data_IF_963707730338
#
_entry.id   IF_963707730338
#
_cell.length_a   1.000
_cell.length_b   1.000
_cell.length_c   1.000
_cell.angle_alpha   90.00
_cell.angle_beta   90.00
_cell.angle_gamma   90.00
#
_symmetry.space_group_name_H-M   'P 1'
#
loop_
_entity.id
_entity.type
_entity.pdbx_description
1 polymer ?
#
# COMPACT_ATOMS: atom_id res chain seq x y z
N UNK A 1 -6.70 -11.07 -0.11
CA UNK A 1 -6.15 -10.65 0.69
C UNK A 1 -5.41 -9.58 -0.25
N UNK A 2 -5.71 -8.24 0.42
CA UNK A 2 -4.83 -6.59 -0.38
C UNK A 2 -4.36 -6.23 0.66
N UNK A 3 -3.00 -5.52 0.22
CA UNK A 3 -2.53 -4.28 0.72
C UNK A 3 -3.35 -3.04 0.29
N UNK A 4 -3.69 -2.23 0.31
CA UNK A 4 -3.66 -1.08 -0.24
C UNK A 4 -2.65 0.19 0.15
N UNK A 5 -2.12 0.77 -0.82
CA UNK A 5 -1.33 2.11 -0.77
C UNK A 5 -1.93 3.39 -0.44
N UNK A 6 -0.99 3.73 0.79
CA UNK A 6 -1.30 5.31 1.04
C UNK A 6 -2.47 6.10 0.23
N UNK A 7 -1.79 6.19 -0.72
CA UNK A 7 -2.46 7.35 -1.66
C UNK A 7 -4.39 6.58 -1.65
N UNK A 8 -3.97 5.29 -1.80
CA UNK A 8 -5.72 5.32 -2.33
C UNK A 8 -6.31 5.43 -0.56
N UNK A 9 -5.93 5.70 0.36
CA UNK A 9 -6.36 5.64 1.91
C UNK A 9 -6.60 7.29 2.22
N UNK A 10 -5.52 7.69 1.60
CA UNK A 10 -6.04 9.64 1.63
C UNK A 10 -6.56 9.85 0.98
N UNK A 11 -7.36 9.61 -0.56
CA UNK A 11 -8.17 10.03 -1.32
C UNK A 11 -9.56 9.79 -1.03
N UNK A 12 -9.48 8.42 -0.27
CA UNK A 12 -11.02 7.74 0.49
C UNK A 12 -11.40 8.67 1.48
N UNK A 13 -10.58 8.79 2.58
CA UNK A 13 -10.75 9.70 3.39
C UNK A 13 -10.97 11.38 3.30
N UNK A 14 -10.31 11.91 2.75
CA UNK A 14 -10.53 13.22 2.01
C UNK A 14 -12.30 12.96 0.44
N UNK A 15 -12.30 12.21 0.57
CA UNK A 15 -13.99 11.59 -0.11
C UNK A 15 -13.57 12.51 -1.37
N UNK A 16 -12.56 11.68 -1.49
CA UNK A 16 -12.26 12.19 -3.63
C UNK A 16 -12.79 11.16 -4.13
N UNK A 17 -13.43 10.93 -5.13
CA UNK A 17 -14.16 10.58 -5.76
C UNK A 17 -13.12 10.11 -7.19
N UNK A 18 -12.74 8.25 -7.16
CA UNK A 18 -11.70 7.96 -8.08
C UNK A 18 -11.92 6.57 -8.41
N UNK A 19 -11.61 6.10 -9.62
CA UNK A 19 -11.49 4.42 -9.90
C UNK A 19 -10.98 3.82 -8.65
N UNK A 20 -9.74 4.08 -8.14
CA UNK A 20 -9.22 3.28 -7.70
C UNK A 20 -10.23 3.42 -5.96
N UNK A 21 -10.76 4.34 -5.28
CA UNK A 21 -11.21 4.64 -4.33
C UNK A 21 -12.67 3.61 -4.57
N UNK A 22 -13.16 4.19 -5.81
CA UNK A 22 -14.47 2.92 -5.74
C UNK A 22 -14.16 1.42 -5.71
N UNK A 23 -13.18 1.24 -6.60
CA UNK A 23 -12.61 -0.75 -6.13
C UNK A 23 -12.17 -0.57 -4.70
N UNK A 24 -11.86 0.38 -3.87
CA UNK A 24 -11.66 -0.10 -2.69
C UNK A 24 -12.95 -0.31 -1.52
N UNK A 25 -13.72 0.40 -1.82
CA UNK A 25 -15.25 0.52 -1.58
C UNK A 25 -15.74 -0.80 -1.82
N UNK A 26 -15.74 -1.21 -3.25
CA UNK A 26 -16.17 -2.61 -3.47
C UNK A 26 -15.57 -4.01 -2.70
N UNK A 27 -14.16 -3.90 -2.31
CA UNK A 27 -13.87 -4.39 -1.91
C UNK A 27 -13.93 -5.04 -0.29
N UNK A 28 -14.17 -3.46 0.46
CA UNK A 28 -14.83 -3.42 1.36
C UNK A 28 -16.01 -4.36 1.64
N UNK A 29 -16.61 -4.20 0.79
CA UNK A 29 -18.35 -4.23 0.68
C UNK A 29 -18.38 -6.16 0.35
N UNK A 30 -17.10 -6.24 -0.24
CA UNK A 30 -16.86 -8.20 -0.53
C UNK A 30 -16.79 -8.70 0.89
N UNK A 31 -16.08 -7.55 1.68
CA UNK A 31 -15.69 -7.84 2.92
C UNK A 31 -13.74 -9.10 2.63
N UNK A 32 -13.13 -8.60 1.88
CA UNK A 32 -12.44 -8.56 1.33
C UNK A 32 -11.05 -8.64 2.44
N UNK A 33 -10.08 -9.84 3.00
CA UNK A 33 -8.95 -9.48 4.00
C UNK A 33 -8.13 -8.17 3.65
N UNK A 34 -8.15 -7.01 3.92
CA UNK A 34 -7.49 -5.64 3.28
C UNK A 34 -6.77 -5.77 5.10
N UNK A 35 -5.20 -5.45 4.34
CA UNK A 35 -3.78 -5.58 5.44
C UNK A 35 -3.18 -4.28 4.98
N UNK A 36 -2.47 -3.80 6.40
CA UNK A 36 -1.77 -2.15 5.96
C UNK A 36 -0.84 -2.49 6.95
N UNK A 37 0.21 -1.44 7.56
CA UNK A 37 1.08 -1.96 7.94
C UNK A 37 1.41 -0.22 8.94
N UNK A 38 2.31 -0.25 9.63
CA UNK A 38 2.55 0.84 10.51
C UNK A 38 2.70 1.92 9.72
N UNK A 39 3.72 2.01 8.77
CA UNK A 39 4.31 2.58 8.12
C UNK A 39 3.25 3.56 7.03
N UNK A 40 2.39 2.93 6.69
CA UNK A 40 1.20 3.33 5.88
C UNK A 40 0.22 3.89 6.71
N UNK A 41 0.24 3.35 7.92
CA UNK A 41 -1.08 4.29 9.00
C UNK A 41 -0.33 5.57 9.27
N UNK A 42 0.73 5.69 9.57
CA UNK A 42 1.74 6.84 9.76
C UNK A 42 1.53 7.87 8.65
N UNK A 43 1.85 7.78 7.45
CA UNK A 43 1.35 8.59 6.16
C UNK A 43 0.44 8.57 5.74
N UNK A 44 -0.77 8.08 6.17
CA UNK A 44 -2.00 8.53 6.20
C UNK A 44 -2.46 9.55 7.15
N UNK A 45 -2.12 9.24 8.46
CA UNK A 45 -2.48 9.85 9.77
C UNK A 45 -1.70 11.27 9.75
N UNK A 46 -0.50 11.66 8.77
CA UNK A 46 0.56 12.55 8.96
C UNK A 46 -0.70 13.76 7.76
N UNK A 47 -1.19 13.11 6.63
CA UNK A 47 -1.58 13.76 5.84
C UNK A 47 -3.00 14.68 6.21
N UNK A 48 -3.70 14.55 7.78
CA UNK A 48 -4.78 14.92 7.85
C UNK A 48 -4.52 15.71 9.19
N UNK A 49 -4.98 17.10 9.06
CA UNK A 49 -4.37 18.20 9.73
C UNK A 49 -5.30 18.77 11.36
N UNK A 50 -6.85 17.82 11.31
CA UNK A 50 -7.26 17.93 12.48
C UNK A 50 -7.48 16.88 13.32
N UNK A 51 -7.01 16.90 14.81
CA UNK A 51 -6.80 15.93 15.92
C UNK A 51 -8.02 15.29 15.74
N UNK A 52 -9.24 15.67 15.55
CA UNK A 52 -10.53 14.75 15.34
C UNK A 52 -10.66 13.94 14.65
N UNK A 53 -10.56 14.33 13.09
CA UNK A 53 -10.73 13.40 12.12
C UNK A 53 -9.61 12.67 12.00
N UNK A 54 -8.11 13.10 12.37
CA UNK A 54 -7.22 12.11 12.64
C UNK A 54 -7.41 11.07 13.67
N UNK A 55 -8.00 10.92 14.59
CA UNK A 55 -8.13 10.14 16.04
C UNK A 55 -9.53 9.44 15.07
N UNK A 56 -10.47 9.50 14.49
CA UNK A 56 -11.63 8.84 13.58
C UNK A 56 -10.94 7.80 12.64
N UNK A 57 -10.18 8.75 11.29
CA UNK A 57 -9.21 7.81 10.85
C UNK A 57 -8.32 6.49 11.67
N UNK A 58 -7.28 6.92 12.60
CA UNK A 58 -7.16 5.83 13.15
C UNK A 58 -7.60 4.52 13.84
N UNK A 59 -9.08 5.19 14.57
CA UNK A 59 -10.02 3.91 14.38
C UNK A 59 -10.53 3.15 13.64
N UNK A 60 -10.58 3.90 12.53
CA UNK A 60 -11.16 3.08 11.34
C UNK A 60 -10.10 2.03 10.56
N UNK A 61 -8.76 2.45 10.53
CA UNK A 61 -7.31 1.78 10.06
C UNK A 61 -7.23 0.67 11.28
N UNK A 62 -7.88 1.12 12.30
CA UNK A 62 -7.49 -0.41 13.16
C UNK A 62 -8.48 -1.54 13.32
N UNK A 63 -9.36 -1.17 12.29
CA UNK A 63 -9.98 -2.73 11.87
C UNK A 63 -9.30 -3.51 11.44
N UNK A 64 -8.13 -3.12 10.47
CA UNK A 64 -7.72 -4.10 9.28
C UNK A 64 -6.44 -4.65 9.94
N UNK A 65 -6.19 -5.71 9.29
CA UNK A 65 -4.87 -6.26 9.70
C UNK A 65 -3.64 -5.97 9.60
N UNK A 66 -2.89 -5.29 10.83
CA UNK A 66 -2.02 -4.82 10.72
C UNK A 66 -0.63 -6.16 10.45
N UNK A 67 0.37 -5.38 9.46
CA UNK A 67 1.52 -6.59 9.75
C UNK A 67 2.41 -5.98 9.43
N UNK A 68 3.51 -6.07 10.58
CA UNK A 68 5.22 -5.54 10.78
C UNK A 68 6.01 -5.98 10.29
N UNK A 69 7.07 -5.48 9.42
CA UNK A 69 8.69 -5.50 8.91
C UNK A 69 9.21 -5.49 9.79
N UNK A 70 9.41 -6.92 9.76
CA UNK A 70 11.31 -7.41 9.96
C UNK A 70 12.30 -7.40 9.26
N UNK A 71 13.36 -7.51 9.88
CA UNK A 71 15.04 -7.18 9.61
C UNK A 71 14.56 -7.34 7.87
N UNK A 72 14.52 -8.49 7.85
CA UNK A 72 14.23 -9.46 6.46
C UNK A 72 13.57 -8.80 5.35
N UNK A 73 12.29 -8.29 5.77
CA UNK A 73 11.25 -7.52 5.17
C UNK A 73 11.97 -6.38 4.59
N UNK A 74 12.63 -5.45 5.18
CA UNK A 74 13.16 -4.44 5.11
C UNK A 74 14.63 -4.43 4.12
N UNK A 75 15.50 -5.91 4.26
CA UNK A 75 16.22 -6.23 3.56
C UNK A 75 15.79 -6.36 1.90
N UNK A 76 15.01 -7.40 1.96
CA UNK A 76 14.43 -7.61 0.92
C UNK A 76 13.69 -6.76 -0.01
N UNK A 77 12.96 -5.54 0.52
CA UNK A 77 12.64 -3.84 -0.21
C UNK A 77 13.95 -3.47 -0.42
N UNK A 78 15.02 -3.07 0.11
CA UNK A 78 16.07 -2.78 -0.19
C UNK A 78 16.97 -3.21 -1.34
N UNK A 79 16.26 -4.56 -1.73
CA UNK A 79 17.44 -5.26 -2.84
C UNK A 79 16.03 -5.08 -3.98
N UNK A 80 14.84 -5.46 -4.08
CA UNK A 80 13.95 -4.66 -4.77
C UNK A 80 14.10 -3.15 -5.41
N UNK A 81 14.64 -2.37 -4.50
CA UNK A 81 14.46 -1.01 -5.14
C UNK A 81 16.31 -1.50 -5.93
N UNK A 82 17.29 -1.97 -5.55
CA UNK A 82 18.40 -1.72 -6.15
C UNK A 82 18.47 -2.70 -7.47
N UNK A 83 17.60 -3.23 -7.71
CA UNK A 83 17.15 -4.69 -9.15
C UNK A 83 16.98 -4.26 -9.63
N UNK A 84 15.49 -3.31 -9.13
CA UNK A 84 14.89 -2.10 -10.09
C UNK A 84 15.58 -1.22 -10.73
N UNK A 85 16.55 -0.26 -9.83
CA UNK A 85 16.99 0.56 -10.91
C UNK A 85 18.23 0.17 -11.89
N UNK A 86 18.89 -0.82 -11.49
CA UNK A 86 19.72 -1.51 -12.10
C UNK A 86 18.83 -2.45 -13.39
N UNK A 87 17.43 -2.62 -13.56
CA UNK A 87 16.85 -2.69 -14.57
C UNK A 87 16.32 -1.17 -15.11
N UNK A 88 16.57 0.19 -14.48
CA UNK A 88 16.20 0.85 -15.83
C UNK A 88 15.42 1.61 -14.58
N UNK A 89 14.49 1.07 -13.59
CA UNK A 89 13.44 1.57 -12.93
C UNK A 89 13.92 2.28 -11.87
N UNK A 90 13.71 3.35 -11.78
CA UNK A 90 14.08 4.16 -10.82
C UNK A 90 12.65 4.33 -9.59
N UNK A 91 13.06 3.77 -8.79
CA UNK A 91 11.59 3.91 -7.44
C UNK A 91 11.79 4.76 -6.66
N UNK A 92 10.84 6.04 -6.58
CA UNK A 92 10.44 7.54 -6.01
C UNK A 92 10.58 7.26 -4.57
N UNK A 93 9.98 6.22 -4.11
CA UNK A 93 9.72 6.12 -2.82
C UNK A 93 10.14 4.73 -2.29
N UNK A 94 11.04 4.35 -1.54
CA UNK A 94 11.77 2.95 -0.70
C UNK A 94 10.25 2.36 -0.03
N UNK A 95 9.66 3.57 0.48
CA UNK A 95 8.25 3.06 1.02
C UNK A 95 7.40 1.98 0.00
N UNK A 96 7.35 1.92 -0.93
CA UNK A 96 6.61 1.32 -2.03
C UNK A 96 7.33 0.14 -2.56
N UNK A 97 8.30 0.05 -1.93
CA UNK A 97 9.52 -1.13 -1.88
C UNK A 97 9.42 -2.31 -0.76
N UNK A 98 8.95 -1.55 0.06
CA UNK A 98 8.72 -2.02 1.64
C UNK A 98 7.63 -2.65 1.34
N UNK A 99 6.46 -1.70 1.15
CA UNK A 99 4.75 -2.77 0.83
C UNK A 99 5.01 -4.03 -0.38
N UNK A 100 5.57 -3.38 -1.10
CA UNK A 100 5.95 -4.52 -2.25
C UNK A 100 6.37 -5.91 -1.20
N UNK A 101 7.69 -5.70 -0.78
CA UNK A 101 8.12 -6.56 0.09
C UNK A 101 7.15 -7.65 0.87
N UNK A 102 6.45 -6.81 1.77
CA UNK A 102 5.27 -7.12 2.49
C UNK A 102 4.31 -8.10 1.41
N UNK A 103 3.76 -7.67 0.51
CA UNK A 103 3.15 -8.27 -0.18
C UNK A 103 3.64 -9.70 -0.79
N UNK A 104 4.89 -9.57 -1.16
CA UNK A 104 5.39 -11.28 -1.05
C UNK A 104 5.13 -11.83 -0.51
N UNK A 105 5.76 -11.46 0.93
CA UNK A 105 5.95 -12.32 1.73
C UNK A 105 4.51 -12.97 2.78
N UNK A 106 3.61 -12.12 2.62
CA UNK A 106 2.31 -12.53 3.15
C UNK A 106 0.93 -12.80 1.60
N UNK A 107 1.63 -12.63 0.65
CA UNK A 107 1.04 -13.58 -0.61
C UNK A 107 -0.34 -12.32 -0.90
N UNK A 108 0.12 -11.05 -1.25
CA UNK A 108 -1.14 -10.30 -1.42
C UNK A 108 -1.04 -9.64 -2.51
N UNK A 109 -2.39 -9.03 -3.54
CA UNK A 109 -2.01 -8.28 -4.09
C UNK A 109 -2.28 -7.17 -3.52
N UNK A 110 -1.59 -6.21 -4.26
CA UNK A 110 -1.17 -4.44 -4.15
C UNK A 110 -2.90 -3.66 -4.99
N UNK A 111 -3.28 -2.54 -4.01
CA UNK A 111 -4.27 -1.92 -4.67
C UNK A 111 -3.75 -0.45 -4.33
N UNK A 112 -3.28 0.10 -5.44
CA UNK A 112 -2.27 1.02 -5.92
C UNK A 112 -3.16 2.25 -6.79
N UNK A 113 -2.20 3.25 -6.25
CA UNK A 113 -2.43 4.42 -7.36
C UNK A 113 -1.05 5.07 -7.59
N UNK A 114 -0.29 4.30 -8.20
CA UNK A 114 1.19 4.71 -7.99
C UNK A 114 2.02 4.00 -9.13
N UNK A 115 2.44 4.96 -9.99
CA UNK A 115 3.21 3.79 -10.83
C UNK A 115 4.13 3.11 -10.93
N UNK A 116 5.54 3.65 -9.56
CA UNK A 116 5.93 2.40 -9.32
C UNK A 116 5.64 1.58 -8.60
N UNK A 117 4.45 0.88 -8.66
CA UNK A 117 4.10 -0.80 -8.11
C UNK A 117 4.16 -1.49 -9.45
N UNK A 118 3.61 -0.71 -10.76
CA UNK A 118 3.59 -1.08 -11.69
C UNK A 118 5.44 -1.50 -12.61
N UNK A 119 5.97 -0.19 -11.67
CA UNK A 119 7.53 -0.57 -12.25
C UNK A 119 8.22 -1.71 -11.52
N UNK A 120 7.85 -1.79 -10.45
CA UNK A 120 8.27 -3.37 -9.43
C UNK A 120 7.84 -4.85 -10.25
N UNK A 121 6.22 -4.49 -11.15
CA UNK A 121 5.71 -5.47 -11.36
C UNK A 121 6.49 -6.16 -12.77
N UNK A 122 7.54 -4.97 -13.56
CA UNK A 122 7.79 -5.79 -14.57
C UNK A 122 9.09 -6.43 -14.35
N UNK A 123 9.36 -6.57 -12.96
CA UNK A 123 10.62 -6.90 -12.71
C UNK A 123 11.02 -8.19 -11.50
N UNK A 124 9.46 -8.07 -10.67
CA UNK A 124 9.08 -8.99 -9.73
C UNK A 124 7.91 -9.10 -9.88
N UNK A 125 7.34 -10.88 -9.55
CA UNK A 125 5.87 -11.04 -9.81
C UNK A 125 5.20 -10.55 -8.76
N UNK A 126 4.85 -8.82 -9.25
CA UNK A 126 4.36 -8.38 -8.05
C UNK A 126 2.84 -8.23 -8.88
N UNK A 127 1.56 -8.86 -7.72
CA UNK A 127 0.23 -8.64 -8.04
C UNK A 127 -0.84 -7.32 -7.77
N UNK A 128 -0.86 -6.38 -8.81
CA UNK A 128 -1.79 -5.49 -8.64
C UNK A 128 -2.78 -5.82 -8.58
N UNK A 129 -3.75 -5.32 -8.01
CA UNK A 129 -5.41 -5.70 -8.50
C UNK A 129 -5.90 -5.23 -9.52
N UNK A 130 -6.46 -5.54 -10.07
CA UNK A 130 -7.27 -5.25 -11.58
C UNK A 130 -6.45 -5.24 -12.59
N UNK A 131 -5.22 -5.78 -12.53
CA UNK A 131 -4.20 -6.21 -13.81
C UNK A 131 -4.37 -7.78 -14.28
N UNK A 132 -4.22 -7.96 -15.36
CA UNK A 132 -4.61 -8.65 -16.19
C UNK A 132 -3.59 -9.93 -15.83
#
# INVERSE_FOLDING_TARGET
MVIVDTSVWIDLFKGRESGPVAKLEQLLAEEVDVFTTGLIVQEVLSGIKSGKEREQVRTDLGHFILVMPTLDTHAHAAEIFGTCRKKGYTIRSIVDCLVAALAFEYDLEIHENDRDYRHIAQVFPLRIVGSA
#
